data_IF_903544559995
#
_entry.id   IF_903544559995
#
_cell.length_a   1.000
_cell.length_b   1.000
_cell.length_c   1.000
_cell.angle_alpha   90.00
_cell.angle_beta   90.00
_cell.angle_gamma   90.00
#
_symmetry.space_group_name_H-M   'P 1'
#
loop_
_entity.id
_entity.type
_entity.pdbx_description
1 polymer ?
#
# COMPACT_ATOMS: atom_id res chain seq x y z
N UNK A 1 52.54 28.46 -13.05
CA UNK A 1 51.30 29.25 -12.57
C UNK A 1 50.22 28.87 -13.48
N UNK A 2 49.86 27.80 -12.82
CA UNK A 2 48.45 27.52 -13.51
C UNK A 2 47.61 26.20 -12.60
N UNK A 3 47.19 26.86 -11.99
CA UNK A 3 46.31 26.32 -10.53
C UNK A 3 45.32 25.49 -11.23
N UNK A 4 44.88 23.63 -11.63
CA UNK A 4 44.33 22.97 -11.46
C UNK A 4 43.69 22.77 -10.48
N UNK A 5 41.96 23.82 -10.97
CA UNK A 5 41.31 23.41 -9.98
C UNK A 5 40.47 22.11 -10.25
N UNK A 6 40.63 21.14 -9.17
CA UNK A 6 40.37 19.74 -8.82
C UNK A 6 38.91 19.89 -9.09
N UNK A 7 37.97 19.41 -10.13
CA UNK A 7 36.79 19.56 -9.84
C UNK A 7 36.66 18.59 -9.26
N UNK A 8 36.27 18.89 -7.34
CA UNK A 8 35.65 17.99 -6.83
C UNK A 8 34.23 17.56 -7.10
N UNK A 9 34.42 15.97 -6.94
CA UNK A 9 32.80 14.93 -6.42
C UNK A 9 31.74 15.96 -6.09
N UNK A 10 30.66 16.35 -6.39
CA UNK A 10 29.39 16.59 -5.42
C UNK A 10 29.41 16.26 -4.48
N UNK A 11 29.81 14.59 -3.88
CA UNK A 11 29.55 13.85 -2.48
C UNK A 11 30.81 14.54 -1.82
N UNK A 12 32.41 14.67 -2.36
CA UNK A 12 33.26 15.00 -1.63
C UNK A 12 33.04 16.38 -1.11
N UNK A 13 32.26 17.69 -1.78
CA UNK A 13 31.97 19.45 -1.81
C UNK A 13 31.44 19.17 -0.43
N UNK A 14 30.10 17.95 -0.44
CA UNK A 14 29.25 17.87 0.69
C UNK A 14 29.84 17.62 2.06
N UNK A 15 30.91 16.25 1.76
CA UNK A 15 31.52 15.48 2.71
C UNK A 15 32.48 16.50 3.43
N UNK A 16 33.13 17.47 2.77
CA UNK A 16 33.78 18.66 3.29
C UNK A 16 32.91 19.44 4.28
N UNK A 17 31.56 19.92 3.29
CA UNK A 17 31.05 20.67 4.30
C UNK A 17 30.40 20.21 5.56
N UNK A 18 30.21 19.28 5.64
CA UNK A 18 29.59 18.62 6.93
C UNK A 18 31.08 18.32 7.70
N UNK A 19 31.96 17.88 7.64
CA UNK A 19 32.99 18.08 8.27
C UNK A 19 33.22 19.43 8.78
N UNK A 20 33.21 20.20 7.91
CA UNK A 20 33.20 21.98 8.48
C UNK A 20 32.50 22.59 9.50
N UNK A 21 31.26 22.09 9.81
CA UNK A 21 30.38 21.97 10.03
C UNK A 21 30.55 20.95 11.75
N UNK A 22 30.67 20.14 11.20
CA UNK A 22 31.68 19.36 13.09
C UNK A 22 32.40 20.08 13.70
N UNK A 23 33.71 20.45 12.64
CA UNK A 23 34.68 21.19 13.44
C UNK A 23 34.55 22.37 14.33
N UNK A 24 33.07 22.78 13.68
CA UNK A 24 32.68 24.33 14.40
C UNK A 24 33.53 25.16 13.30
N UNK A 25 34.09 25.02 12.11
CA UNK A 25 34.32 25.77 11.48
C UNK A 25 33.34 26.80 10.53
N UNK A 26 32.50 26.06 10.37
CA UNK A 26 30.75 26.42 9.30
C UNK A 26 29.78 26.68 10.56
N UNK A 27 28.95 27.52 10.68
CA UNK A 27 27.51 27.42 11.25
C UNK A 27 26.56 26.48 10.41
N UNK A 28 25.99 26.13 11.00
CA UNK A 28 24.64 25.10 10.35
C UNK A 28 24.30 25.53 9.43
N UNK A 29 23.47 26.80 10.01
CA UNK A 29 22.38 27.63 9.00
C UNK A 29 23.11 27.97 7.80
N UNK A 30 24.57 28.20 7.63
CA UNK A 30 25.30 28.54 6.73
C UNK A 30 25.55 27.58 5.90
N UNK A 31 25.78 26.02 6.26
CA UNK A 31 25.97 25.21 5.76
C UNK A 31 24.49 25.03 4.60
N UNK A 32 23.43 24.87 5.60
CA UNK A 32 22.23 24.66 4.71
C UNK A 32 21.99 25.62 3.44
N UNK A 33 22.61 26.59 3.81
CA UNK A 33 22.01 27.85 2.59
C UNK A 33 23.20 27.30 1.24
N UNK A 34 24.38 26.89 1.45
CA UNK A 34 25.37 26.60 0.53
C UNK A 34 24.14 25.39 0.04
N UNK A 35 24.39 23.91 0.60
CA UNK A 35 23.42 23.15 0.12
C UNK A 35 22.35 23.45 -0.59
N UNK A 36 21.19 24.24 -0.12
CA UNK A 36 19.86 25.00 -1.09
C UNK A 36 20.75 26.04 -1.96
N UNK A 37 21.81 26.14 -2.13
CA UNK A 37 22.17 26.63 -3.32
C UNK A 37 22.88 25.48 -4.44
N UNK A 38 23.77 24.55 -3.88
CA UNK A 38 23.99 23.75 -4.71
C UNK A 38 22.78 22.20 -4.96
N UNK A 39 21.44 22.39 -4.55
CA UNK A 39 20.29 21.93 -5.17
C UNK A 39 19.94 22.64 -6.00
N UNK A 40 20.30 23.68 -6.30
CA UNK A 40 19.38 24.67 -7.97
C UNK A 40 20.43 24.35 -8.93
N UNK A 41 21.33 23.97 -8.81
CA UNK A 41 22.71 23.52 -9.82
C UNK A 41 22.75 22.00 -9.92
N UNK A 42 22.62 20.72 -9.10
CA UNK A 42 23.23 19.80 -9.18
C UNK A 42 22.10 18.95 -8.62
N UNK A 43 21.62 17.79 -10.06
CA UNK A 43 20.21 17.16 -9.20
C UNK A 43 20.55 16.27 -8.10
N UNK A 44 19.90 15.21 -7.87
CA UNK A 44 19.91 14.27 -6.79
C UNK A 44 21.06 14.86 -5.11
N UNK A 45 21.08 15.99 -5.19
CA UNK A 45 21.59 16.39 -3.27
C UNK A 45 21.09 15.80 -2.69
N UNK A 46 19.48 15.51 -2.34
CA UNK A 46 19.13 15.66 -1.19
C UNK A 46 19.65 13.69 -0.94
N UNK A 47 19.53 12.85 -1.83
CA UNK A 47 20.05 11.40 -2.14
C UNK A 47 21.50 10.84 -1.70
N UNK A 48 22.41 12.08 -2.14
CA UNK A 48 23.80 12.10 -2.35
C UNK A 48 24.38 12.61 -0.57
N UNK A 49 23.45 13.71 -0.24
CA UNK A 49 23.63 14.27 1.26
C UNK A 49 23.14 13.09 2.32
N UNK A 50 21.97 12.16 2.09
CA UNK A 50 21.93 10.88 3.21
C UNK A 50 23.08 10.31 3.46
N UNK A 51 23.29 9.59 1.80
CA UNK A 51 25.17 8.78 2.22
C UNK A 51 26.21 9.83 2.94
N UNK A 52 26.31 10.89 2.34
CA UNK A 52 27.27 11.54 3.23
C UNK A 52 26.88 11.62 4.55
N UNK A 53 26.04 12.36 5.06
CA UNK A 53 25.32 11.75 6.36
C UNK A 53 25.45 10.57 7.15
N UNK A 54 25.04 9.74 6.88
CA UNK A 54 25.29 8.33 7.22
C UNK A 54 27.07 7.77 7.34
N UNK A 55 27.37 8.00 6.72
CA UNK A 55 29.13 8.27 6.72
C UNK A 55 29.78 8.72 7.89
N UNK A 56 29.21 10.12 8.17
CA UNK A 56 29.73 11.31 9.18
C UNK A 56 29.13 10.70 10.49
N UNK A 57 28.09 10.31 10.55
CA UNK A 57 27.83 9.84 11.59
C UNK A 57 28.54 8.28 12.40
N UNK A 58 28.58 7.48 11.33
CA UNK A 58 29.47 6.35 11.41
C UNK A 58 30.96 6.95 11.80
N UNK A 59 31.43 7.64 11.61
CA UNK A 59 32.67 8.42 11.89
C UNK A 59 32.65 9.15 13.58
N UNK A 60 31.16 9.94 13.92
CA UNK A 60 31.20 10.09 14.78
C UNK A 60 30.88 9.22 16.17
N UNK A 61 30.46 7.93 15.39
CA UNK A 61 30.19 7.06 16.54
C UNK A 61 31.33 6.11 16.98
N UNK A 62 32.76 6.26 16.13
CA UNK A 62 33.81 4.98 16.36
C UNK A 62 34.62 6.51 17.56
N UNK A 63 34.07 7.73 17.92
CA UNK A 63 35.35 8.48 18.79
C UNK A 63 35.04 9.03 19.55
N UNK A 64 35.22 8.63 20.83
CA UNK A 64 34.75 8.60 22.19
C UNK A 64 34.90 9.92 22.92
N UNK A 65 35.59 11.37 21.94
CA UNK A 65 35.73 12.52 22.67
C UNK A 65 34.97 13.32 22.08
N UNK A 66 33.77 13.21 21.46
CA UNK A 66 33.11 14.52 20.67
C UNK A 66 31.69 14.76 20.99
N UNK A 67 31.42 15.03 21.92
CA UNK A 67 30.31 15.83 22.25
C UNK A 67 29.44 17.10 22.08
N UNK A 68 30.53 17.81 21.57
CA UNK A 68 30.14 18.82 20.99
C UNK A 68 29.90 19.00 19.44
N UNK A 69 30.86 17.97 18.64
CA UNK A 69 30.87 17.75 17.45
C UNK A 69 29.23 17.37 17.20
N UNK A 70 28.77 16.37 17.72
CA UNK A 70 27.61 15.35 17.97
C UNK A 70 26.58 16.54 17.90
N UNK A 71 26.80 17.56 18.97
CA UNK A 71 25.74 18.75 19.08
C UNK A 71 25.47 19.55 17.62
N UNK A 72 26.82 19.79 17.31
CA UNK A 72 26.51 20.47 16.10
C UNK A 72 26.01 19.96 15.04
N UNK A 73 26.41 18.50 14.53
CA UNK A 73 25.59 17.65 13.78
C UNK A 73 24.20 17.58 14.06
N UNK A 74 23.86 17.27 14.95
CA UNK A 74 22.28 17.45 15.22
C UNK A 74 21.68 18.72 14.92
N UNK A 75 22.40 19.78 15.50
CA UNK A 75 21.63 20.98 15.21
C UNK A 75 21.52 21.01 13.55
N UNK A 76 22.51 20.82 12.96
CA UNK A 76 22.88 20.47 11.26
C UNK A 76 21.85 19.58 10.46
N UNK A 77 21.67 18.46 11.33
CA UNK A 77 20.73 17.48 10.90
C UNK A 77 19.00 18.53 10.92
N UNK A 78 18.88 18.69 11.68
CA UNK A 78 17.62 19.64 12.06
C UNK A 78 17.04 20.96 11.15
N UNK A 79 18.27 21.26 10.97
CA UNK A 79 18.06 22.73 9.51
C UNK A 79 17.70 21.43 8.29
N UNK A 80 18.35 20.56 8.09
CA UNK A 80 17.89 19.71 6.94
C UNK A 80 16.46 18.67 6.67
N UNK A 81 16.24 18.48 8.10
CA UNK A 81 14.82 17.54 8.37
C UNK A 81 13.74 18.78 7.84
N UNK A 82 12.86 17.41 6.95
CA UNK A 82 11.82 18.11 5.97
C UNK A 82 11.77 19.40 4.89
N UNK A 83 13.02 19.84 4.74
CA UNK A 83 13.41 20.94 3.86
C UNK A 83 14.33 20.58 2.93
N UNK A 84 15.20 19.86 3.57
CA UNK A 84 15.98 19.08 2.40
C UNK A 84 15.94 17.72 2.40
N UNK A 85 15.84 16.50 3.38
CA UNK A 85 15.48 15.17 3.19
C UNK A 85 14.00 15.32 4.38
N UNK A 86 13.36 14.37 4.25
CA UNK A 86 12.37 13.46 5.16
C UNK A 86 12.47 13.15 6.29
N UNK A 87 12.09 13.89 7.20
CA UNK A 87 12.37 12.91 8.58
C UNK A 87 12.50 11.67 8.83
N UNK A 88 11.37 10.85 8.18
CA UNK A 88 11.40 9.25 8.01
C UNK A 88 12.86 8.09 7.38
N UNK A 89 13.39 9.23 5.97
CA UNK A 89 14.43 8.82 5.66
C UNK A 89 15.55 9.14 6.60
N UNK A 90 15.91 10.09 7.28
CA UNK A 90 16.99 10.37 8.37
C UNK A 90 16.84 9.67 9.23
N UNK A 91 15.68 8.97 9.73
CA UNK A 91 15.80 8.21 10.88
C UNK A 91 15.87 7.12 10.52
N UNK A 92 15.15 6.32 9.45
CA UNK A 92 16.17 4.83 9.18
C UNK A 92 17.84 5.15 8.57
N UNK A 93 17.98 6.15 8.15
CA UNK A 93 19.49 5.82 7.93
C UNK A 93 20.83 6.29 8.88
N UNK A 94 20.09 7.24 9.86
CA UNK A 94 21.16 7.91 10.71
C UNK A 94 21.17 6.85 12.34
N UNK A 95 22.11 6.81 13.07
CA UNK A 95 21.99 5.74 13.59
C UNK A 95 22.31 6.91 15.15
N UNK A 96 22.13 8.27 14.85
CA UNK A 96 22.72 9.42 15.90
C UNK A 96 20.83 9.46 16.13
N UNK A 97 19.69 9.49 15.22
CA UNK A 97 18.19 9.32 15.40
C UNK A 97 17.67 8.09 15.69
N UNK A 98 17.98 6.68 15.72
CA UNK A 98 18.09 5.66 15.90
C UNK A 98 17.23 4.49 15.13
N UNK A 99 18.19 4.77 13.87
CA UNK A 99 18.31 3.59 12.36
C UNK A 99 18.60 2.12 12.93
N UNK A 100 19.38 1.82 14.25
CA UNK A 100 19.40 0.80 15.05
C UNK A 100 18.67 0.01 15.50
N UNK A 101 17.30 1.31 16.19
CA UNK A 101 16.53 0.55 17.03
C UNK A 101 15.73 -0.19 16.37
N UNK A 102 15.27 -1.13 17.22
CA UNK A 102 14.07 -2.46 16.77
C UNK A 102 12.53 -1.68 16.14
N UNK A 103 12.47 -0.67 16.93
CA UNK A 103 11.29 -0.17 16.31
C UNK A 103 11.08 0.68 14.86
N UNK A 104 11.89 1.13 14.52
CA UNK A 104 12.52 1.85 13.04
C UNK A 104 12.97 0.58 12.45
N UNK A 105 13.13 -0.28 12.47
CA UNK A 105 13.80 -1.66 11.63
C UNK A 105 12.43 -2.37 11.57
N UNK A 106 11.61 -2.52 12.14
CA UNK A 106 10.03 -3.29 12.18
C UNK A 106 9.53 -2.04 11.37
N UNK A 107 9.29 -0.73 11.51
CA UNK A 107 8.53 0.03 10.37
C UNK A 107 8.96 0.18 9.16
N UNK A 108 10.52 -0.03 9.32
CA UNK A 108 10.80 -0.15 7.52
C UNK A 108 10.58 -1.48 6.89
N UNK A 109 10.42 -2.16 7.69
CA UNK A 109 9.68 -3.75 7.12
C UNK A 109 8.59 -3.93 6.42
N UNK A 110 7.96 -3.43 7.69
CA UNK A 110 6.18 -3.01 7.23
C UNK A 110 5.77 -1.94 6.10
N UNK A 111 6.72 -0.82 6.00
CA UNK A 111 6.50 -0.48 4.88
C UNK A 111 6.74 -0.86 3.24
N UNK A 112 8.35 -1.03 3.58
CA UNK A 112 8.42 -2.25 2.59
C UNK A 112 7.00 -3.32 2.21
N UNK A 113 6.99 -3.99 2.90
CA UNK A 113 5.95 -5.71 2.75
C UNK A 113 4.63 -4.98 2.42
N UNK A 114 4.07 -3.55 2.96
CA UNK A 114 2.85 -2.62 2.24
C UNK A 114 3.16 -2.54 0.67
N UNK A 115 4.07 -1.83 1.02
CA UNK A 115 4.40 -1.35 -0.31
C UNK A 115 4.64 -1.91 -1.45
N UNK A 116 5.48 -3.30 -1.62
CA UNK A 116 5.68 -4.16 -2.44
C UNK A 116 4.93 -5.47 -2.81
N UNK A 117 3.93 -6.05 -1.42
CA UNK A 117 3.17 -6.74 -1.71
C UNK A 117 1.73 -6.78 -1.26
N UNK A 118 1.12 -5.28 -1.00
CA UNK A 118 -0.24 -4.81 -1.05
C UNK A 118 -0.87 -4.76 -2.23
N UNK A 119 -1.62 -6.06 -2.94
CA UNK A 119 -1.96 -5.42 -4.07
C UNK A 119 -3.21 -4.98 -3.96
N UNK A 120 -3.54 -3.95 -4.76
CA UNK A 120 -4.96 -2.85 -4.54
C UNK A 120 -5.80 -3.69 -5.55
N UNK A 121 -6.71 -4.44 -4.21
CA UNK A 121 -7.94 -4.68 -4.56
C UNK A 121 -9.56 -4.12 -4.16
N UNK A 122 -10.11 -3.21 -4.79
CA UNK A 122 -11.32 -2.91 -4.19
C UNK A 122 -12.00 -3.60 -3.93
N UNK A 123 -13.07 -3.34 -2.88
CA UNK A 123 -13.35 -4.36 -1.91
C UNK A 123 -14.99 -3.34 -1.94
N UNK A 124 -15.30 -2.26 -1.65
CA UNK A 124 -16.40 -1.30 -1.24
C UNK A 124 -16.74 -0.85 -2.65
N UNK A 125 -18.04 -0.69 -2.91
CA UNK A 125 -18.56 -0.05 -4.32
C UNK A 125 -18.44 1.60 -4.70
N UNK A 126 -18.25 2.06 -3.49
CA UNK A 126 -17.38 3.65 -3.78
C UNK A 126 -16.42 3.58 -4.09
N UNK A 127 -15.38 2.56 -4.27
CA UNK A 127 -13.79 2.69 -4.73
C UNK A 127 -13.74 2.78 -5.87
N UNK A 128 -14.67 1.53 -6.28
CA UNK A 128 -14.50 1.22 -7.95
C UNK A 128 -16.15 1.12 -8.21
N UNK A 129 -16.59 2.54 -8.60
CA UNK A 129 -18.44 2.00 -9.04
C UNK A 129 -18.69 1.92 -10.02
N UNK A 130 -17.61 2.40 -11.37
CA UNK A 130 -18.07 1.76 -12.80
C UNK A 130 -17.58 0.11 -12.92
N UNK A 131 -16.26 -0.49 -12.15
CA UNK A 131 -16.35 -1.93 -12.71
C UNK A 131 -17.27 -2.48 -11.63
N UNK A 132 -17.99 -2.36 -10.58
CA UNK A 132 -19.04 -2.71 -10.33
C UNK A 132 -20.33 -2.52 -10.68
N UNK A 133 -20.58 -1.78 -11.53
CA UNK A 133 -21.92 -0.90 -11.88
C UNK A 133 -21.76 -2.39 -13.45
N UNK A 134 -20.80 -2.51 -13.77
CA UNK A 134 -20.59 -2.89 -15.00
C UNK A 134 -20.73 -5.01 -15.27
N UNK A 135 -20.20 -4.99 -13.76
CA UNK A 135 -20.20 -6.39 -13.49
C UNK A 135 -22.17 -6.48 -12.77
N UNK A 136 -22.44 -5.86 -12.50
CA UNK A 136 -24.21 -5.66 -12.40
C UNK A 136 -24.67 -6.19 -13.36
N UNK A 137 -24.70 -5.26 -14.65
CA UNK A 137 -25.28 -4.90 -15.61
C UNK A 137 -25.00 -6.20 -16.75
N UNK A 138 -23.96 -6.83 -16.50
CA UNK A 138 -23.00 -8.05 -17.36
C UNK A 138 -24.32 -9.06 -16.95
N UNK A 139 -24.29 -9.04 -15.39
CA UNK A 139 -24.91 -10.20 -14.48
C UNK A 139 -26.87 -10.13 -14.79
N UNK A 140 -27.48 -9.21 -14.97
CA UNK A 140 -28.78 -9.01 -15.06
C UNK A 140 -29.03 -8.67 -16.23
N UNK A 141 -28.43 -8.01 -16.73
CA UNK A 141 -29.22 -7.16 -18.20
C UNK A 141 -29.17 -8.10 -19.39
N UNK A 142 -28.26 -9.53 -19.58
CA UNK A 142 -27.96 -10.61 -20.51
C UNK A 142 -28.63 -11.16 -20.49
N UNK A 143 -30.01 -12.06 -20.62
CA UNK A 143 -30.58 -12.84 -20.11
C UNK A 143 -30.14 -14.25 -21.02
N UNK A 144 -29.52 -14.11 -22.01
CA UNK A 144 -29.19 -15.10 -22.75
C UNK A 144 -27.37 -15.22 -22.70
N UNK A 145 -27.12 -14.90 -21.57
CA UNK A 145 -25.58 -14.92 -21.38
C UNK A 145 -25.08 -15.87 -21.17
N UNK A 146 -24.07 -16.64 -21.40
CA UNK A 146 -23.54 -18.23 -21.33
C UNK A 146 -22.89 -18.01 -20.32
N UNK A 147 -22.67 -19.36 -19.35
CA UNK A 147 -21.64 -19.18 -18.26
C UNK A 147 -20.16 -18.67 -18.51
N UNK A 148 -19.53 -19.61 -19.53
CA UNK A 148 -18.48 -19.17 -19.90
C UNK A 148 -18.16 -17.53 -20.47
N UNK A 149 -19.35 -17.21 -21.55
CA UNK A 149 -18.99 -15.62 -21.55
C UNK A 149 -19.32 -14.75 -20.36
N UNK A 150 -20.09 -14.95 -19.37
CA UNK A 150 -19.94 -14.59 -18.17
C UNK A 150 -18.71 -14.68 -17.62
N UNK A 151 -17.93 -15.39 -16.92
CA UNK A 151 -16.61 -15.95 -16.58
C UNK A 151 -15.37 -14.79 -17.28
N UNK A 152 -15.52 -14.94 -18.59
CA UNK A 152 -14.42 -14.45 -19.13
C UNK A 152 -14.89 -13.14 -18.64
N UNK A 153 -16.05 -12.58 -18.82
CA UNK A 153 -16.24 -10.84 -18.88
C UNK A 153 -15.99 -10.74 -16.97
N UNK A 154 -15.93 -11.49 -16.25
CA UNK A 154 -15.84 -11.25 -14.70
C UNK A 154 -14.29 -11.33 -14.52
N UNK A 155 -13.45 -12.16 -15.55
CA UNK A 155 -12.25 -11.92 -14.88
C UNK A 155 -11.56 -10.94 -15.81
N UNK A 156 -11.96 -10.21 -16.72
CA UNK A 156 -11.43 -9.11 -17.45
C UNK A 156 -12.09 -8.11 -16.33
N UNK A 157 -13.17 -8.23 -15.82
CA UNK A 157 -13.15 -6.87 -15.33
C UNK A 157 -12.80 -6.75 -13.89
N UNK A 158 -12.78 -8.09 -13.38
CA UNK A 158 -11.87 -8.10 -12.17
C UNK A 158 -10.47 -7.62 -12.28
N UNK A 159 -9.59 -7.72 -13.68
CA UNK A 159 -8.13 -7.63 -13.94
C UNK A 159 -8.35 -6.35 -14.04
N UNK A 160 -8.97 -5.15 -14.82
CA UNK A 160 -9.33 -4.02 -15.16
C UNK A 160 -9.05 -3.18 -14.61
N UNK A 161 -10.26 -3.31 -13.57
CA UNK A 161 -10.69 -2.58 -12.40
C UNK A 161 -10.38 -2.91 -11.05
N UNK A 162 -9.36 -4.06 -10.94
CA UNK A 162 -8.70 -4.70 -9.63
C UNK A 162 -9.79 -4.75 -8.65
N UNK A 163 -10.98 -5.20 -9.12
CA UNK A 163 -12.03 -5.45 -7.81
C UNK A 163 -11.57 -6.94 -7.07
N UNK A 164 -12.22 -6.69 -5.95
CA UNK A 164 -12.20 -8.12 -5.16
C UNK A 164 -12.84 -9.51 -5.29
N UNK A 165 -12.11 -10.65 -5.75
CA UNK A 165 -13.02 -11.94 -6.00
C UNK A 165 -13.83 -12.25 -5.20
N UNK A 166 -14.25 -12.25 -3.52
CA UNK A 166 -14.65 -12.39 -2.60
C UNK A 166 -16.12 -11.80 -2.61
N UNK A 167 -15.58 -10.18 -3.12
CA UNK A 167 -16.53 -9.22 -3.31
C UNK A 167 -17.31 -9.63 -4.63
N UNK A 168 -16.64 -9.83 -5.82
CA UNK A 168 -17.45 -10.39 -6.31
C UNK A 168 -17.94 -11.42 -6.66
N UNK A 169 -17.85 -12.76 -5.78
CA UNK A 169 -18.90 -13.53 -5.36
C UNK A 169 -20.28 -13.04 -4.26
N UNK A 170 -20.21 -12.42 -3.33
CA UNK A 170 -21.08 -11.59 -2.82
C UNK A 170 -22.40 -11.26 -3.79
N UNK A 171 -21.83 -10.18 -4.81
CA UNK A 171 -22.67 -9.66 -5.91
C UNK A 171 -23.06 -10.57 -6.99
N UNK A 172 -22.43 -11.63 -7.11
CA UNK A 172 -22.81 -12.88 -7.86
C UNK A 172 -24.24 -13.48 -6.88
N UNK A 173 -23.91 -13.68 -5.49
CA UNK A 173 -24.96 -13.73 -4.91
C UNK A 173 -26.32 -12.65 -4.70
N UNK A 174 -25.82 -11.74 -4.60
CA UNK A 174 -27.00 -10.71 -4.67
C UNK A 174 -28.06 -10.59 -5.96
N UNK A 175 -27.28 -11.30 -7.23
CA UNK A 175 -28.03 -11.16 -8.37
C UNK A 175 -28.60 -11.78 -8.47
N UNK A 176 -28.34 -13.30 -8.41
CA UNK A 176 -28.86 -14.54 -8.41
C UNK A 176 -30.02 -14.50 -7.19
N UNK A 177 -30.05 -13.85 -6.03
CA UNK A 177 -31.24 -13.65 -5.08
C UNK A 177 -32.35 -12.79 -6.16
N UNK A 178 -31.93 -11.56 -6.90
CA UNK A 178 -32.93 -10.83 -7.35
C UNK A 178 -33.42 -11.83 -8.63
N UNK A 179 -32.67 -12.63 -9.30
CA UNK A 179 -33.38 -13.50 -10.65
C UNK A 179 -33.28 -14.86 -10.51
N UNK A 180 -33.97 -14.97 -9.60
CA UNK A 180 -34.09 -16.70 -8.89
C UNK A 180 -34.85 -17.94 -10.20
N UNK A 181 -35.12 -16.47 -11.51
CA UNK A 181 -35.54 -18.11 -12.67
C UNK A 181 -34.34 -18.20 -13.61
N UNK A 182 -33.03 -17.67 -13.22
CA UNK A 182 -31.97 -17.90 -13.71
C UNK A 182 -30.76 -19.20 -12.89
N UNK A 183 -31.57 -19.42 -12.05
CA UNK A 183 -30.91 -20.72 -10.58
C UNK A 183 -29.84 -21.41 -11.36
N UNK A 184 -29.98 -22.24 -12.79
CA UNK A 184 -29.10 -23.40 -13.14
C UNK A 184 -27.63 -22.26 -13.51
N UNK A 185 -27.85 -20.88 -14.22
CA UNK A 185 -26.93 -20.24 -14.56
C UNK A 185 -26.07 -19.99 -13.18
N UNK A 186 -27.05 -19.38 -12.48
CA UNK A 186 -26.21 -18.85 -11.43
C UNK A 186 -25.13 -20.01 -10.65
N UNK A 187 -25.77 -21.12 -10.17
CA UNK A 187 -24.96 -22.02 -9.64
C UNK A 187 -24.08 -22.66 -10.45
N UNK A 188 -24.12 -22.76 -11.96
CA UNK A 188 -22.89 -23.04 -12.75
C UNK A 188 -21.91 -21.99 -12.70
N UNK A 189 -22.73 -20.73 -12.48
CA UNK A 189 -21.38 -19.79 -12.70
C UNK A 189 -20.42 -19.71 -11.77
N UNK A 190 -20.92 -19.73 -10.15
CA UNK A 190 -20.07 -19.83 -8.77
C UNK A 190 -19.75 -21.39 -8.60
N UNK A 191 -19.79 -22.18 -9.57
CA UNK A 191 -18.71 -23.53 -9.34
C UNK A 191 -17.92 -23.13 -10.55
N UNK A 192 -17.96 -22.88 -11.88
CA UNK A 192 -16.98 -22.70 -12.63
C UNK A 192 -16.52 -21.20 -12.12
N UNK A 193 -16.97 -20.38 -11.65
CA UNK A 193 -15.96 -18.97 -10.60
C UNK A 193 -14.96 -19.54 -9.89
N UNK A 194 -15.14 -21.33 -9.47
CA UNK A 194 -14.44 -21.79 -8.49
C UNK A 194 -14.43 -20.85 -6.57
N UNK A 195 -16.19 -20.59 -6.46
CA UNK A 195 -16.33 -19.74 -5.19
C UNK A 195 -16.38 -20.99 -4.21
N UNK A 196 -15.32 -20.93 -3.13
CA UNK A 196 -15.14 -21.96 -2.27
C UNK A 196 -16.27 -22.08 -0.99
N UNK A 197 -16.51 -23.02 -0.80
CA UNK A 197 -17.81 -23.81 0.01
C UNK A 197 -17.37 -22.44 1.46
N UNK A 198 -16.31 -22.51 1.87
CA UNK A 198 -16.04 -21.75 2.98
C UNK A 198 -16.14 -20.54 2.48
N UNK A 199 -16.09 -19.73 1.49
CA UNK A 199 -16.54 -18.03 1.20
C UNK A 199 -17.55 -17.72 1.38
N UNK A 200 -18.27 -18.93 0.69
CA UNK A 200 -19.54 -18.71 0.32
C UNK A 200 -20.51 -18.74 1.94
N UNK A 201 -19.99 -19.51 2.62
CA UNK A 201 -20.39 -19.61 3.81
C UNK A 201 -20.19 -18.82 4.64
N UNK A 202 -18.79 -18.23 4.71
CA UNK A 202 -18.90 -16.90 5.30
C UNK A 202 -19.56 -15.61 5.02
N UNK A 203 -19.83 -15.11 3.67
CA UNK A 203 -20.51 -14.65 2.92
C UNK A 203 -22.02 -14.47 3.67
N UNK A 204 -22.50 -15.78 3.47
CA UNK A 204 -24.25 -15.81 3.66
C UNK A 204 -24.12 -15.83 5.49
N UNK A 205 -23.15 -16.15 6.33
CA UNK A 205 -23.25 -16.04 7.79
C UNK A 205 -23.38 -14.67 8.13
N UNK A 206 -22.87 -13.70 7.34
CA UNK A 206 -22.24 -12.54 7.34
C UNK A 206 -23.43 -12.00 6.85
N UNK A 207 -24.16 -12.01 6.21
CA UNK A 207 -25.27 -11.57 5.50
C UNK A 207 -26.54 -11.49 6.16
N UNK A 208 -26.82 -13.26 6.88
CA UNK A 208 -27.70 -13.27 8.21
C UNK A 208 -27.72 -12.73 9.40
N UNK A 209 -26.21 -12.54 9.40
CA UNK A 209 -26.47 -11.11 10.84
C UNK A 209 -27.25 -10.40 10.49
N UNK A 210 -27.30 -9.62 9.67
CA UNK A 210 -28.19 -8.25 9.32
C UNK A 210 -29.66 -8.39 8.92
N UNK A 211 -29.76 -9.89 9.13
CA UNK A 211 -31.43 -10.34 9.13
C UNK A 211 -32.32 -10.81 9.91
N UNK A 212 -31.08 -11.13 10.93
CA UNK A 212 -31.77 -10.66 12.43
C UNK A 212 -32.33 -9.64 13.21
N UNK A 213 -31.92 -8.83 12.66
CA UNK A 213 -32.52 -7.32 12.76
C UNK A 213 -33.68 -6.86 12.45
N UNK A 214 -34.39 -7.49 10.87
CA UNK A 214 -35.75 -7.40 10.45
C UNK A 214 -36.40 -8.26 10.47
N UNK A 215 -37.32 -8.75 11.70
CA UNK A 215 -38.29 -9.66 11.99
C UNK A 215 -39.53 -9.02 11.07
N UNK A 216 -39.95 -9.66 9.53
CA UNK A 216 -40.81 -9.12 9.09
C UNK A 216 -40.81 -11.01 8.22
N UNK A 217 -41.78 -11.51 9.29
CA UNK A 217 -42.32 -12.60 9.19
C UNK A 217 -42.70 -13.24 7.63
N UNK A 218 -42.75 -12.32 6.47
CA UNK A 218 -43.67 -12.67 5.71
C UNK A 218 -42.73 -13.27 4.16
N UNK A 219 -41.68 -12.54 4.04
CA UNK A 219 -40.56 -12.82 2.95
C UNK A 219 -39.27 -13.97 3.39
N UNK A 220 -39.78 -14.13 4.30
CA UNK A 220 -38.18 -15.21 4.89
C UNK A 220 -38.72 -16.74 4.10
N UNK A 221 -39.98 -17.16 3.82
CA UNK A 221 -40.30 -18.17 3.48
C UNK A 221 -40.00 -18.72 1.66
N UNK A 222 -39.38 -17.66 1.19
CA UNK A 222 -39.16 -17.77 -0.48
C UNK A 222 -38.27 -17.50 -0.42
N UNK A 223 -37.25 -16.59 0.20
CA UNK A 223 -35.56 -16.25 0.06
C UNK A 223 -35.14 -17.09 0.48
N UNK A 224 -35.49 -17.51 2.02
CA UNK A 224 -34.47 -18.27 2.30
C UNK A 224 -34.22 -19.97 2.24
N UNK A 225 -35.11 -20.37 1.46
CA UNK A 225 -35.55 -21.44 0.51
C UNK A 225 -34.50 -21.74 -0.62
N UNK A 226 -34.17 -20.47 -1.22
CA UNK A 226 -33.52 -20.17 -2.09
C UNK A 226 -32.04 -20.15 -1.46
N UNK A 227 -31.72 -19.79 -0.49
CA UNK A 227 -29.97 -19.64 0.23
C UNK A 227 -29.93 -21.22 0.86
N UNK A 228 -30.70 -21.84 1.19
CA UNK A 228 -30.72 -23.21 2.17
C UNK A 228 -31.00 -24.08 1.09
N UNK A 229 -31.29 -24.17 -0.51
CA UNK A 229 -30.99 -24.71 -1.40
C UNK A 229 -29.76 -24.42 -2.23
N UNK A 230 -29.13 -23.63 -1.80
CA UNK A 230 -27.53 -23.30 -2.18
C UNK A 230 -26.69 -23.82 -1.65
N UNK A 231 -27.12 -23.87 -0.14
CA UNK A 231 -26.25 -24.26 1.01
C UNK A 231 -26.02 -25.70 0.59
N UNK A 232 -27.63 -26.35 0.33
CA UNK A 232 -27.52 -28.01 1.00
C UNK A 232 -27.41 -28.51 -1.31
N UNK A 233 -27.11 -27.64 -2.03
CA UNK A 233 -26.36 -28.11 -3.36
C UNK A 233 -24.84 -27.83 -3.18
N UNK A 234 -24.47 -27.30 -3.04
CA UNK A 234 -23.17 -26.86 -2.80
C UNK A 234 -21.97 -27.60 -2.21
N UNK A 235 -22.93 -28.62 -0.43
CA UNK A 235 -22.44 -29.05 0.66
C UNK A 235 -22.75 -30.67 -0.41
N UNK A 236 -23.36 -30.66 -0.71
CA UNK A 236 -23.51 -32.38 -2.05
C UNK A 236 -22.32 -32.55 -2.89
N UNK A 237 -21.48 -31.46 -3.01
CA UNK A 237 -20.25 -31.32 -4.58
C UNK A 237 -18.93 -31.78 -3.97
N UNK A 238 -18.96 -32.78 -2.68
CA UNK A 238 -17.58 -33.55 -2.10
C UNK A 238 -18.28 -34.63 -2.55
#
# INVERSE_FOLDING_TARGET
MGSTTEVLSPQTELLQICRQVIEGQLAPDVAYNIIRTLMKTIDNIPSLLVDVLAIVDLELSTEKKNEECRKYFLEFISHLTDRVVADDVLKCELDVLGANEQTTRSRVVKTKTRLFFKQVKFNLLREESEGYAKLITELLDNPSLTVSKALTRLYHLIGQFNLDPNRVIDIILECFESTLQRRKFFIDLLTEFKASGDDICNILGFKFTFYQVLFLFFIFLSNVFVFIRVFFYLAKSE
#
